data_IF_739722685285
#
_entry.id   IF_739722685285
#
_cell.length_a   1.000
_cell.length_b   1.000
_cell.length_c   1.000
_cell.angle_alpha   90.00
_cell.angle_beta   90.00
_cell.angle_gamma   90.00
#
_symmetry.space_group_name_H-M   'P 1'
#
loop_
_entity.id
_entity.type
_entity.pdbx_description
1 polymer ?
#
# COMPACT_ATOMS: atom_id res chain seq x y z
N UNK A 1 -4.94 -2.35 -7.16
CA UNK A 1 -4.85 -1.54 -6.49
C UNK A 1 -4.43 -2.16 -5.10
N UNK A 2 -5.40 -3.69 -4.74
CA UNK A 2 -4.75 -3.38 -3.13
C UNK A 2 -3.85 -4.22 -3.24
N UNK A 3 -3.31 -5.14 -3.92
CA UNK A 3 -1.11 -5.63 -3.86
C UNK A 3 -0.83 -4.60 -4.44
N UNK A 4 -0.71 -3.47 -5.11
CA UNK A 4 0.16 -2.50 -5.36
C UNK A 4 0.04 -1.52 -3.90
N UNK A 5 -0.80 -1.17 -3.63
CA UNK A 5 -0.52 -0.33 -2.20
C UNK A 5 0.36 -1.12 -1.22
N UNK A 6 -0.16 -2.70 -0.79
CA UNK A 6 0.44 -3.29 -0.33
C UNK A 6 1.94 -3.64 -0.13
N UNK A 7 2.25 -3.21 -1.52
CA UNK A 7 3.75 -3.32 -2.08
C UNK A 7 4.43 -2.10 -1.16
N UNK A 8 3.66 -1.04 -1.96
CA UNK A 8 4.45 0.76 -1.64
C UNK A 8 4.69 0.44 -0.33
N UNK A 9 3.30 0.43 0.41
CA UNK A 9 3.68 0.25 1.97
C UNK A 9 4.93 -0.77 2.51
N UNK A 10 5.04 -1.77 1.72
CA UNK A 10 6.19 -2.54 2.89
C UNK A 10 7.82 -2.07 1.98
N UNK A 11 7.81 -1.47 0.95
CA UNK A 11 8.83 -0.77 0.52
C UNK A 11 8.90 0.60 1.22
N UNK A 12 8.13 1.38 1.08
CA UNK A 12 8.13 2.85 2.16
C UNK A 12 9.07 2.56 3.16
N UNK A 13 8.68 1.44 4.63
CA UNK A 13 9.49 1.57 5.49
C UNK A 13 10.79 1.52 5.53
N UNK A 14 11.04 0.63 4.50
CA UNK A 14 12.79 0.13 3.81
C UNK A 14 13.84 1.43 4.26
N UNK A 15 14.51 1.73 5.25
CA UNK A 15 15.31 2.33 5.97
C UNK A 15 16.88 1.95 4.41
N UNK A 16 17.06 2.58 3.73
CA UNK A 16 18.07 3.08 3.04
C UNK A 16 19.81 3.61 3.54
N UNK A 17 19.10 4.71 4.44
CA UNK A 17 20.05 5.83 4.81
C UNK A 17 21.82 4.64 5.27
N UNK A 18 21.73 3.36 5.29
CA UNK A 18 22.91 2.83 5.76
C UNK A 18 23.99 2.99 4.70
N UNK A 19 22.88 3.25 3.31
CA UNK A 19 24.00 2.75 2.38
C UNK A 19 23.61 4.58 1.45
N UNK A 20 23.19 5.46 2.04
CA UNK A 20 23.36 6.63 1.81
C UNK A 20 24.79 7.00 0.96
N UNK A 21 24.64 7.69 -0.18
CA UNK A 21 26.68 8.37 -1.21
C UNK A 21 26.97 6.96 -1.15
N UNK A 22 26.26 5.76 -1.25
CA UNK A 22 27.61 4.58 -1.82
C UNK A 22 26.74 4.05 -2.82
N UNK A 23 27.64 3.67 -3.64
CA UNK A 23 27.25 3.12 -5.31
C UNK A 23 26.72 1.82 -5.29
N UNK A 24 25.78 1.38 -5.22
CA UNK A 24 24.97 0.14 -4.82
C UNK A 24 24.06 0.32 -6.64
N UNK A 25 24.48 -1.37 -6.78
CA UNK A 25 23.70 -1.88 -7.74
C UNK A 25 22.72 -2.95 -7.04
N UNK A 26 21.62 -2.57 -7.87
CA UNK A 26 19.99 -3.44 -7.14
C UNK A 26 20.12 -4.85 -8.32
N UNK A 27 20.57 -5.71 -7.38
CA UNK A 27 20.35 -7.26 -8.33
C UNK A 27 18.44 -8.06 -8.23
N UNK A 28 18.16 -8.25 -9.61
CA UNK A 28 16.81 -8.28 -9.16
C UNK A 28 16.54 -9.64 -9.59
N UNK A 29 17.67 -10.63 -9.39
CA UNK A 29 17.71 -11.63 -9.74
C UNK A 29 16.61 -12.49 -9.06
N UNK A 30 16.34 -12.25 -7.66
CA UNK A 30 15.19 -12.97 -7.23
C UNK A 30 13.69 -12.93 -7.45
N UNK A 31 13.43 -11.45 -7.75
CA UNK A 31 12.80 -10.43 -8.20
C UNK A 31 11.87 -11.14 -9.42
N UNK A 32 12.22 -11.81 -9.86
CA UNK A 32 11.89 -12.30 -11.57
C UNK A 32 11.01 -13.71 -11.66
N UNK A 33 11.18 -14.07 -10.70
CA UNK A 33 10.18 -15.51 -10.06
C UNK A 33 8.71 -15.18 -9.83
N UNK A 34 8.81 -13.74 -9.58
CA UNK A 34 7.52 -13.32 -9.02
C UNK A 34 6.37 -12.90 -10.39
N UNK A 35 6.08 -14.03 -10.86
CA UNK A 35 4.60 -13.85 -11.93
C UNK A 35 3.09 -13.23 -10.68
N UNK A 36 3.48 -12.03 -10.90
CA UNK A 36 2.30 -11.31 -10.51
C UNK A 36 0.93 -11.53 -11.18
N UNK A 37 -0.26 -11.69 -10.15
CA UNK A 37 -1.45 -11.88 -10.30
C UNK A 37 -1.75 -10.66 -10.61
N UNK A 38 -2.32 -10.44 -12.17
CA UNK A 38 -2.43 -8.71 -12.56
C UNK A 38 -1.39 -7.71 -12.81
N UNK A 39 -1.54 -7.09 -12.68
CA UNK A 39 -0.72 -5.40 -12.99
C UNK A 39 0.86 -5.26 -11.71
N UNK A 40 0.98 -5.86 -10.63
CA UNK A 40 1.81 -6.32 -9.99
C UNK A 40 2.62 -7.38 -10.49
N UNK A 41 3.89 -6.45 -10.95
CA UNK A 41 4.97 -7.35 -11.54
C UNK A 41 6.51 -7.48 -10.60
N UNK A 42 7.14 -8.03 -11.38
CA UNK A 42 8.81 -7.68 -10.57
C UNK A 42 9.42 -6.48 -11.27
N UNK A 43 8.75 -6.07 -12.22
CA UNK A 43 9.50 -4.66 -12.89
C UNK A 43 8.32 -3.36 -11.84
N UNK A 44 7.34 -3.25 -11.47
CA UNK A 44 6.82 -2.55 -10.72
C UNK A 44 7.76 -2.93 -9.30
N UNK A 45 7.82 -3.62 -8.59
CA UNK A 45 8.72 -4.12 -7.57
C UNK A 45 9.67 -3.47 -7.18
N UNK A 46 10.51 -3.65 -8.87
CA UNK A 46 11.87 -3.07 -9.17
C UNK A 46 12.09 -1.78 -8.81
N UNK A 47 11.00 -1.29 -9.70
CA UNK A 47 11.04 0.30 -9.93
C UNK A 47 10.60 0.93 -8.42
N UNK A 48 9.87 0.65 -7.65
CA UNK A 48 9.50 1.12 -6.04
C UNK A 48 10.41 1.02 -5.19
N UNK A 49 11.60 -0.19 -5.41
CA UNK A 49 12.99 -0.40 -4.68
C UNK A 49 13.86 0.50 -4.94
N UNK A 50 14.03 0.71 -6.74
CA UNK A 50 15.24 2.10 -7.13
C UNK A 50 14.38 3.32 -6.71
N UNK A 51 13.40 3.54 -6.13
CA UNK A 51 12.75 5.01 -6.36
C UNK A 51 13.26 5.43 -4.62
N UNK A 52 13.11 4.13 -3.55
CA UNK A 52 13.02 4.23 -2.34
C UNK A 52 14.23 4.39 -2.02
N UNK A 53 15.50 3.84 -2.31
CA UNK A 53 16.51 3.61 -2.74
C UNK A 53 17.67 5.07 -3.40
N UNK A 54 16.77 5.85 -4.43
CA UNK A 54 17.31 7.29 -4.44
C UNK A 54 16.78 8.05 -3.63
N UNK A 55 15.68 7.96 -3.00
CA UNK A 55 15.01 8.69 -2.16
C UNK A 55 15.51 8.96 -0.94
N UNK A 56 16.60 7.74 -0.42
CA UNK A 56 17.30 7.61 0.56
C UNK A 56 18.43 7.92 0.72
N UNK A 57 19.30 8.67 -1.10
CA UNK A 57 20.37 9.03 -1.22
C UNK A 57 21.28 8.27 -1.52
N UNK A 58 20.95 6.82 -2.14
CA UNK A 58 21.94 6.03 -2.25
C UNK A 58 22.33 6.33 -4.19
N UNK A 59 23.54 5.72 -4.75
CA UNK A 59 23.83 6.34 -5.61
C UNK A 59 23.82 4.82 -6.76
N UNK A 60 22.43 4.96 -7.48
CA UNK A 60 22.21 3.78 -7.91
C UNK A 60 22.65 3.60 -9.41
N UNK A 61 24.13 2.40 -9.65
CA UNK A 61 24.76 1.83 -10.81
C UNK A 61 23.66 0.85 -12.02
N UNK A 62 23.62 0.88 -12.88
CA UNK A 62 22.97 0.12 -13.88
C UNK A 62 23.77 -1.26 -14.09
N UNK A 63 25.02 -1.04 -13.92
CA UNK A 63 25.72 -2.60 -14.15
C UNK A 63 26.37 -2.91 -12.63
N UNK A 64 26.53 -4.36 -12.75
CA UNK A 64 27.11 -4.69 -11.75
C UNK A 64 28.54 -4.06 -11.01
N UNK A 65 29.13 -4.33 -12.32
CA UNK A 65 31.06 -3.92 -11.98
C UNK A 65 30.74 -2.56 -11.56
N UNK A 66 29.72 -1.27 -11.51
CA UNK A 66 30.22 0.07 -11.01
C UNK A 66 29.59 0.21 -9.96
N UNK A 67 29.12 -1.08 -9.48
CA UNK A 67 28.46 -1.06 -7.97
C UNK A 67 29.70 -1.45 -7.27
N UNK A 68 29.66 -0.60 -6.14
CA UNK A 68 30.87 -1.25 -4.89
C UNK A 68 30.04 -1.93 -3.96
N UNK A 69 28.63 -1.81 -3.99
CA UNK A 69 27.60 -2.72 -3.04
C UNK A 69 26.82 -3.36 -3.97
N UNK A 70 26.26 -4.39 -3.91
CA UNK A 70 25.19 -5.22 -4.09
C UNK A 70 23.87 -5.37 -3.14
N UNK A 71 22.83 -5.18 -3.73
CA UNK A 71 21.78 -4.63 -2.66
C UNK A 71 21.04 -6.05 -3.48
N UNK A 72 20.31 -7.12 -2.68
CA UNK A 72 19.56 -7.65 -3.59
C UNK A 72 18.10 -7.88 -2.52
N UNK A 73 17.30 -7.75 -3.20
CA UNK A 73 16.10 -7.91 -2.87
C UNK A 73 14.84 -8.83 -3.34
N UNK A 74 14.19 -9.70 -2.21
CA UNK A 74 13.25 -11.22 -2.21
C UNK A 74 11.85 -10.36 -1.79
N UNK A 75 10.65 -11.23 -2.76
CA UNK A 75 9.29 -11.02 -2.05
C UNK A 75 8.99 -12.53 -1.43
N UNK A 76 9.24 -12.57 -0.39
CA UNK A 76 8.57 -13.71 0.45
C UNK A 76 7.14 -13.92 0.24
N UNK A 77 6.10 -13.28 0.27
CA UNK A 77 4.56 -13.24 0.04
C UNK A 77 4.25 -12.07 -0.93
N UNK A 78 3.36 -12.43 -2.00
CA UNK A 78 2.62 -11.19 -2.80
C UNK A 78 1.28 -12.22 -2.91
N UNK A 79 0.21 -11.36 -2.50
CA UNK A 79 -0.84 -12.26 -3.10
C UNK A 79 -2.40 -11.48 -2.29
N UNK A 80 -3.74 -11.38 -2.43
CA UNK A 80 -4.67 -10.90 -2.22
C UNK A 80 -5.45 -12.45 -1.26
N UNK A 81 -6.42 -11.79 -0.69
CA UNK A 81 -7.38 -12.95 -0.27
C UNK A 81 -8.75 -12.11 -0.11
N UNK A 82 -9.51 -12.78 -0.13
CA UNK A 82 -11.06 -12.57 -0.16
C UNK A 82 -11.72 -13.24 0.79
N UNK A 83 -12.49 -12.22 1.43
CA UNK A 83 -13.76 -13.10 2.55
C UNK A 83 -15.29 -12.35 2.40
N UNK A 84 -15.77 -13.04 2.44
CA UNK A 84 -17.88 -12.39 1.67
C UNK A 84 -18.50 -12.94 2.74
N UNK A 85 -19.08 -12.40 3.49
CA UNK A 85 -19.96 -12.81 5.05
C UNK A 85 -21.23 -12.35 4.15
N UNK A 86 -22.48 -13.43 4.22
CA UNK A 86 -23.54 -13.04 4.17
C UNK A 86 -24.49 -13.05 5.27
N UNK A 87 -25.19 -11.99 5.26
CA UNK A 87 -26.16 -12.47 6.22
C UNK A 87 -27.84 -12.81 5.93
N UNK A 88 -28.45 -13.37 6.11
CA UNK A 88 -29.88 -13.77 5.53
C UNK A 88 -30.32 -15.49 5.60
N UNK A 89 -31.38 -15.68 4.68
CA UNK A 89 -32.08 -16.61 4.43
C UNK A 89 -31.33 -16.89 3.14
N UNK A 90 -30.22 -18.17 3.05
CA UNK A 90 -29.98 -18.71 1.59
C UNK A 90 -30.77 -18.94 1.24
N UNK A 91 -30.64 -18.69 -0.70
CA UNK A 91 -31.30 -19.37 -1.54
C UNK A 91 -32.37 -21.33 -1.13
N UNK A 92 -33.04 -21.05 -0.23
CA UNK A 92 -32.42 -22.82 0.25
C UNK A 92 -32.66 -23.40 -0.56
N UNK A 93 -31.97 -24.26 -1.03
CA UNK A 93 -31.96 -26.06 -1.73
C UNK A 93 -32.85 -27.04 -1.05
N UNK A 94 -32.37 -26.80 0.19
CA UNK A 94 -33.43 -27.02 1.55
C UNK A 94 -34.85 -27.09 1.30
N UNK A 95 -35.60 -26.44 1.29
CA UNK A 95 -37.00 -25.83 0.77
C UNK A 95 -37.15 -26.32 -0.73
N UNK A 96 -36.68 -25.89 -1.25
CA UNK A 96 -36.53 -26.53 -2.62
C UNK A 96 -37.15 -27.69 -3.44
N UNK A 97 -36.05 -28.54 -2.42
CA UNK A 97 -35.66 -29.51 -2.56
C UNK A 97 -37.24 -30.53 -1.67
N UNK A 98 -37.75 -30.15 -0.61
CA UNK A 98 -38.91 -30.36 0.48
C UNK A 98 -40.00 -30.04 -0.60
N UNK A 99 -40.44 -29.42 -1.34
CA UNK A 99 -41.22 -28.36 -2.39
C UNK A 99 -41.33 -29.97 -3.49
N UNK A 100 -40.00 -30.02 -3.86
CA UNK A 100 -39.94 -31.28 -5.07
C UNK A 100 -40.42 -32.32 -4.65
N UNK A 101 -40.95 -32.76 -3.49
CA UNK A 101 -41.45 -33.99 -2.86
C UNK A 101 -42.68 -33.93 -3.00
N UNK A 102 -43.60 -32.63 -2.86
CA UNK A 102 -44.98 -32.80 -3.31
C UNK A 102 -45.34 -32.54 -4.33
N UNK A 103 -45.92 -33.05 -4.66
CA UNK A 103 -47.11 -33.58 -6.10
C UNK A 103 -47.86 -32.25 -6.29
N UNK A 104 -47.57 -31.42 -7.16
CA UNK A 104 -48.36 -30.32 -7.73
C UNK A 104 -47.93 -29.18 -6.77
N UNK A 105 -46.83 -28.65 -6.13
CA UNK A 105 -46.51 -27.83 -6.04
C UNK A 105 -45.94 -26.62 -6.81
N UNK A 106 -46.44 -25.40 -6.88
CA UNK A 106 -45.64 -24.42 -8.09
C UNK A 106 -44.31 -24.53 -7.56
N UNK A 107 -42.86 -24.56 -8.18
CA UNK A 107 -41.89 -23.99 -8.24
C UNK A 107 -41.75 -22.66 -8.18
N UNK A 108 -41.80 -22.07 -6.75
CA UNK A 108 -41.33 -20.99 -6.60
C UNK A 108 -40.15 -20.95 -6.37
N UNK A 109 -38.95 -19.77 -6.69
CA UNK A 109 -37.82 -19.76 -6.98
C UNK A 109 -37.72 -18.64 -5.67
N UNK A 110 -37.31 -19.18 -4.65
CA UNK A 110 -37.20 -18.04 -3.13
C UNK A 110 -35.63 -17.31 -3.37
N UNK A 111 -36.05 -16.08 -3.52
CA UNK A 111 -34.83 -15.34 -4.24
C UNK A 111 -33.84 -15.33 -2.39
N UNK A 112 -32.54 -15.11 -3.10
CA UNK A 112 -31.72 -14.57 -2.16
C UNK A 112 -32.16 -13.76 -1.00
N UNK A 113 -32.49 -13.69 0.40
CA UNK A 113 -32.83 -12.59 0.95
C UNK A 113 -31.68 -12.33 1.94
N UNK A 114 -30.70 -11.61 1.18
CA UNK A 114 -29.46 -10.74 2.19
C UNK A 114 -30.19 -9.32 2.53
N UNK A 115 -30.02 -10.02 3.96
CA UNK A 115 -30.42 -8.65 5.07
C UNK A 115 -28.68 -7.76 5.16
N UNK A 116 -27.91 -8.72 5.39
CA UNK A 116 -26.37 -8.07 4.93
C UNK A 116 -25.28 -8.83 4.46
N UNK A 117 -24.49 -7.75 3.56
CA UNK A 117 -23.52 -8.53 3.18
C UNK A 117 -22.20 -7.65 3.17
N UNK A 118 -21.27 -8.81 3.40
CA UNK A 118 -19.72 -7.76 3.80
C UNK A 118 -18.66 -8.08 3.06
N UNK A 119 -18.43 -7.63 2.42
CA UNK A 119 -17.09 -8.26 1.27
C UNK A 119 -15.85 -7.52 2.27
N UNK A 120 -15.00 -8.47 2.06
CA UNK A 120 -13.33 -8.14 2.96
C UNK A 120 -12.50 -8.66 1.36
N UNK A 121 -11.71 -7.60 1.23
CA UNK A 121 -10.46 -7.73 0.30
C UNK A 121 -9.23 -7.32 1.06
N UNK A 122 -8.09 -8.61 1.21
CA UNK A 122 -6.97 -8.22 1.61
C UNK A 122 -6.05 -8.37 0.97
N UNK A 123 -4.69 -7.30 0.56
CA UNK A 123 -3.88 -7.42 -0.34
C UNK A 123 -2.82 -7.76 0.63
N UNK A 124 -1.67 -8.39 0.38
CA UNK A 124 -0.52 -9.29 1.36
C UNK A 124 1.04 -8.84 0.39
N UNK A 125 2.07 -8.27 1.20
CA UNK A 125 3.07 -7.97 0.31
C UNK A 125 4.01 -8.39 1.90
N UNK A 126 5.31 -9.14 1.37
CA UNK A 126 6.54 -9.71 2.06
C UNK A 126 7.78 -9.17 1.36
N UNK A 127 8.54 -8.25 2.02
CA UNK A 127 9.57 -7.82 1.23
C UNK A 127 10.71 -8.19 1.96
N UNK A 128 11.90 -8.07 1.83
CA UNK A 128 13.53 -8.29 2.29
C UNK A 128 14.45 -7.63 1.67
N UNK A 129 15.49 -6.71 1.97
CA UNK A 129 16.63 -6.95 1.44
C UNK A 129 17.96 -7.10 2.22
N UNK A 130 18.42 -7.00 1.87
CA UNK A 130 19.68 -6.67 2.32
C UNK A 130 20.98 -6.62 1.20
N UNK A 131 21.98 -6.08 1.83
CA UNK A 131 23.26 -5.68 1.01
C UNK A 131 24.55 -6.09 1.64
N UNK A 132 25.79 -5.96 0.68
CA UNK A 132 27.11 -6.59 1.12
C UNK A 132 28.09 -5.93 -0.02
N UNK A 133 29.48 -6.10 0.47
CA UNK A 133 30.32 -5.66 -0.93
C UNK A 133 30.49 -6.23 -1.63
N UNK A 134 30.95 -6.20 -2.58
CA UNK A 134 30.76 -6.64 -4.36
C UNK A 134 32.25 -7.68 -4.36
N UNK A 135 32.81 -7.06 -4.21
CA UNK A 135 34.31 -7.80 -3.70
C UNK A 135 34.83 -9.30 -2.74
N UNK A 136 33.85 -8.25 -1.82
CA UNK A 136 34.50 -8.91 -0.09
C UNK A 136 33.36 -10.34 0.07
N UNK A 137 32.27 -10.06 -0.64
CA UNK A 137 31.08 -9.97 -0.14
C UNK A 137 30.51 -10.40 1.43
N UNK A 138 31.80 -9.19 2.07
CA UNK A 138 31.12 -8.95 3.58
C UNK A 138 29.60 -8.28 3.69
N UNK A 139 28.96 -8.84 4.63
CA UNK A 139 27.48 -8.06 4.93
C UNK A 139 27.95 -7.00 5.41
N UNK A 140 26.82 -5.95 5.04
CA UNK A 140 26.64 -4.62 5.30
C UNK A 140 25.62 -4.12 6.29
N UNK A 141 24.58 -4.35 5.25
CA UNK A 141 23.06 -4.24 6.10
C UNK A 141 22.14 -4.88 5.45
N UNK A 142 20.99 -5.04 6.03
CA UNK A 142 20.04 -5.98 5.44
C UNK A 142 18.73 -5.20 6.22
N UNK A 143 17.60 -4.73 5.90
CA UNK A 143 15.95 -4.29 6.28
C UNK A 143 15.33 -4.78 7.30
N UNK A 144 15.78 -6.25 7.44
CA UNK A 144 14.78 -7.16 7.87
C UNK A 144 13.75 -7.71 6.78
N UNK A 145 12.84 -8.03 7.57
CA UNK A 145 11.42 -8.75 6.98
C UNK A 145 10.75 -7.49 7.44
N UNK A 146 10.09 -6.72 5.91
CA UNK A 146 9.46 -5.74 5.92
C UNK A 146 7.39 -6.30 5.15
N UNK A 147 6.90 -6.26 6.29
CA UNK A 147 5.09 -6.96 6.10
C UNK A 147 4.37 -5.26 5.65
N UNK A 148 3.69 -5.61 4.59
CA UNK A 148 2.43 -4.40 4.75
C UNK A 148 1.35 -4.99 4.10
N UNK A 149 0.24 -5.31 4.69
CA UNK A 149 -1.57 -5.07 3.99
C UNK A 149 -2.11 -4.14 3.83
N UNK A 150 -2.91 -4.28 2.59
CA UNK A 150 -4.11 -3.48 2.28
C UNK A 150 -4.96 -4.19 2.51
N UNK A 151 -6.19 -3.46 2.53
CA UNK A 151 -7.40 -3.98 2.96
C UNK A 151 -8.91 -2.81 2.05
N UNK A 152 -9.91 -3.63 1.26
CA UNK A 152 -10.86 -2.82 0.75
C UNK A 152 -11.93 -3.90 1.32
N UNK A 153 -13.36 -3.48 2.15
CA UNK A 153 -14.22 -3.31 2.45
C UNK A 153 -15.79 -2.54 2.10
N UNK A 154 -16.01 -3.56 1.52
CA UNK A 154 -17.62 -3.32 1.23
C UNK A 154 -18.70 -3.89 2.32
N UNK A 155 -19.66 -2.90 2.35
CA UNK A 155 -20.80 -3.46 3.36
C UNK A 155 -22.34 -2.86 2.71
N UNK A 156 -22.96 -3.71 2.53
CA UNK A 156 -24.46 -3.63 2.26
C UNK A 156 -25.41 -4.21 3.18
N UNK A 157 -26.50 -3.12 3.53
CA UNK A 157 -27.25 -3.87 4.62
C UNK A 157 -28.29 -3.26 3.57
N UNK A 158 -29.50 -4.62 3.86
CA UNK A 158 -31.14 -4.45 3.27
C UNK A 158 -31.04 -4.03 1.67
N UNK A 159 -29.81 -4.46 1.34
CA UNK A 159 -29.75 -4.14 -0.19
C UNK A 159 -29.60 -2.40 -0.49
N UNK A 160 -28.65 -1.66 0.67
CA UNK A 160 -28.61 0.02 0.39
C UNK A 160 -26.96 -0.24 0.48
N UNK A 161 -26.17 0.29 0.15
CA UNK A 161 -24.74 -0.01 -0.05
C UNK A 161 -24.34 0.47 -1.56
N UNK A 162 -22.30 -0.12 -1.43
CA UNK A 162 -21.91 -0.03 -0.87
C UNK A 162 -21.39 1.02 0.10
N UNK A 163 -21.50 0.98 1.42
CA UNK A 163 -20.35 1.53 2.18
C UNK A 163 -18.79 1.17 2.44
N UNK A 164 -18.53 1.66 1.73
CA UNK A 164 -16.84 1.34 1.34
C UNK A 164 -16.06 2.04 2.47
N UNK A 165 -15.03 1.53 2.98
CA UNK A 165 -14.38 1.30 3.70
C UNK A 165 -12.98 0.52 3.88
N UNK A 166 -11.48 1.32 4.34
CA UNK A 166 -10.23 0.18 4.11
C UNK A 166 -9.09 1.23 3.26
N UNK A 167 -7.83 0.77 3.53
CA UNK A 167 -6.46 1.43 3.35
C UNK A 167 -7.13 1.98 2.09
N UNK A 168 -6.99 1.30 0.92
CA UNK A 168 -7.33 2.18 -0.53
C UNK A 168 -8.34 2.97 -0.28
N UNK A 169 -9.25 3.42 0.40
CA UNK A 169 -9.66 4.17 0.47
C UNK A 169 -9.54 5.50 0.67
N UNK A 170 -9.77 6.78 0.72
CA UNK A 170 -9.21 7.60 1.46
C UNK A 170 -10.38 8.69 2.03
N UNK A 171 -10.93 7.47 3.42
CA UNK A 171 -12.05 7.54 3.86
C UNK A 171 -13.70 7.04 3.65
N UNK A 172 -14.57 6.56 4.70
CA UNK A 172 -15.54 6.11 4.14
C UNK A 172 -16.70 6.92 3.13
N UNK A 173 -17.04 5.68 2.09
CA UNK A 173 -17.67 6.46 0.72
C UNK A 173 -18.97 5.20 1.09
N UNK A 174 -19.97 5.80 0.52
CA UNK A 174 -21.49 5.26 0.12
C UNK A 174 -21.37 5.43 -1.47
N UNK A 175 -21.89 4.12 -1.93
CA UNK A 175 -21.98 4.47 -3.32
C UNK A 175 -21.28 5.46 -4.20
N UNK A 176 -19.59 5.54 -4.19
CA UNK A 176 -18.70 6.41 -4.63
C UNK A 176 -18.91 8.21 -4.02
N UNK A 177 -19.81 8.11 -3.17
CA UNK A 177 -19.83 9.09 -2.56
C UNK A 177 -19.26 9.00 -1.05
N UNK A 178 -18.12 10.78 -0.94
CA UNK A 178 -17.50 10.64 0.48
C UNK A 178 -18.56 10.83 1.74
N UNK A 179 -18.61 10.05 2.26
CA UNK A 179 -18.96 10.61 3.53
C UNK A 179 -18.66 10.38 5.06
N UNK A 180 -18.52 11.54 5.65
CA UNK A 180 -18.16 11.90 6.96
C UNK A 180 -19.08 11.00 7.89
N UNK A 181 -18.94 9.89 8.46
CA UNK A 181 -19.71 9.40 9.60
C UNK A 181 -18.76 9.48 10.76
N UNK A 182 -18.96 10.29 11.84
CA UNK A 182 -17.42 10.04 12.91
C UNK A 182 -17.81 8.82 13.68
N UNK A 183 -18.87 7.90 13.52
CA UNK A 183 -19.37 6.86 14.42
C UNK A 183 -18.66 5.33 14.02
N UNK A 184 -18.47 5.61 12.23
CA UNK A 184 -17.83 4.27 11.36
C UNK A 184 -16.47 4.86 10.84
N UNK A 185 -16.06 6.03 11.30
CA UNK A 185 -14.88 6.45 10.70
C UNK A 185 -13.49 5.29 11.59
N UNK A 186 -13.27 4.14 11.52
CA UNK A 186 -12.07 3.54 11.47
C UNK A 186 -11.12 4.50 11.98
N UNK A 187 -10.46 4.04 12.87
CA UNK A 187 -8.72 4.84 13.27
C UNK A 187 -8.45 4.46 12.02
N UNK A 188 -7.81 5.50 11.37
CA UNK A 188 -7.01 5.42 10.29
C UNK A 188 -5.52 4.67 11.10
N UNK A 189 -5.23 3.40 9.57
CA UNK A 189 -4.50 3.06 10.65
C UNK A 189 -3.11 3.83 9.60
N UNK A 190 -2.35 4.52 10.95
CA UNK A 190 -0.91 5.15 10.57
C UNK A 190 -0.50 4.11 9.59
N UNK A 191 0.02 4.63 8.65
CA UNK A 191 0.85 4.08 7.70
C UNK A 191 2.85 3.63 9.44
N UNK A 192 2.81 1.96 9.14
CA UNK A 192 4.02 1.71 9.90
C UNK A 192 5.28 3.08 9.51
N UNK A 193 5.51 3.22 11.20
CA UNK A 193 6.85 3.97 11.50
C UNK A 193 7.49 3.86 9.90
N UNK A 194 7.97 5.32 9.26
CA UNK A 194 8.27 5.48 8.14
C UNK A 194 9.93 5.35 8.65
N UNK A 195 11.08 5.68 7.98
CA UNK A 195 12.45 6.00 7.82
C UNK A 195 12.22 7.51 7.86
N UNK A 196 13.22 7.82 7.95
CA UNK A 196 13.66 9.45 7.29
C UNK A 196 12.95 10.01 6.34
N UNK A 197 13.30 9.14 5.15
CA UNK A 197 12.74 9.01 3.55
C UNK A 197 11.27 8.26 3.00
N UNK A 198 10.72 8.72 2.71
CA UNK A 198 9.75 7.66 2.15
C UNK A 198 9.37 8.20 0.67
N UNK A 199 9.63 7.11 -0.45
CA UNK A 199 8.90 7.71 -1.96
C UNK A 199 7.60 7.90 -2.08
N UNK A 200 6.89 7.89 -0.58
CA UNK A 200 5.41 8.21 -0.87
C UNK A 200 4.97 9.50 -0.57
N UNK A 201 6.09 10.66 -0.30
CA UNK A 201 6.43 11.73 0.54
C UNK A 201 6.71 12.64 -0.90
N UNK A 202 6.01 13.65 -1.05
CA UNK A 202 6.67 14.97 -1.95
C UNK A 202 8.15 15.25 -1.43
N UNK A 203 8.90 15.04 -2.11
CA UNK A 203 9.98 15.63 -1.81
C UNK A 203 11.13 16.20 -2.51
N UNK A 204 11.68 17.75 -2.38
CA UNK A 204 12.39 18.30 -3.70
C UNK A 204 14.14 17.87 -3.19
N UNK A 205 14.75 16.91 -4.08
CA UNK A 205 16.12 16.94 -3.63
C UNK A 205 17.06 18.12 -3.99
N UNK A 206 18.00 18.45 -3.93
CA UNK A 206 19.45 19.32 -3.81
C UNK A 206 19.47 19.64 -5.12
N UNK A 207 19.73 20.42 -6.18
CA UNK A 207 20.15 20.10 -7.32
C UNK A 207 21.55 19.61 -7.54
N UNK A 208 22.88 20.30 -6.57
CA UNK A 208 23.82 19.72 -6.75
C UNK A 208 24.09 18.46 -6.02
N UNK A 209 23.76 18.36 -4.81
CA UNK A 209 24.00 17.08 -3.62
C UNK A 209 23.33 15.91 -4.19
N UNK A 210 22.20 16.07 -4.69
CA UNK A 210 21.40 15.18 -4.97
C UNK A 210 20.81 14.82 -3.07
N UNK A 211 20.91 15.35 -2.49
CA UNK A 211 20.48 14.79 -0.86
C UNK A 211 19.29 16.00 -0.51
N UNK A 212 18.79 15.08 0.14
CA UNK A 212 17.12 15.25 1.10
C UNK A 212 17.26 16.53 2.04
N UNK A 213 17.54 17.90 0.97
CA UNK A 213 16.91 18.70 1.98
C UNK A 213 16.04 19.12 3.30
N UNK A 214 15.95 18.81 4.12
CA UNK A 214 15.23 19.00 5.26
C UNK A 214 14.66 20.66 4.99
N UNK A 215 14.12 20.98 5.14
CA UNK A 215 13.48 22.01 4.93
C UNK A 215 13.35 22.63 6.61
N UNK A 216 14.32 23.42 6.38
CA UNK A 216 14.88 24.29 7.65
C UNK A 216 13.44 24.78 8.16
N UNK A 217 12.76 24.33 9.26
CA UNK A 217 11.95 24.86 9.66
C UNK A 217 11.89 26.41 9.94
N UNK A 218 10.73 27.31 9.16
CA UNK A 218 10.97 28.69 9.08
C UNK A 218 11.58 29.23 10.59
N UNK A 219 12.34 29.95 10.98
CA UNK A 219 12.29 30.72 12.12
C UNK A 219 11.03 31.61 12.65
N UNK A 220 10.96 32.01 13.74
CA UNK A 220 10.14 32.33 14.10
C UNK A 220 9.64 33.56 13.48
N UNK A 221 10.77 34.37 12.88
CA UNK A 221 10.95 35.77 12.40
C UNK A 221 10.01 35.28 10.71
N UNK A 222 10.99 34.32 9.99
CA UNK A 222 10.35 34.24 8.67
C UNK A 222 8.51 33.49 8.97
N UNK A 223 8.22 33.40 9.82
CA UNK A 223 7.00 32.84 9.89
C UNK A 223 6.00 33.83 10.34
N UNK A 224 6.52 35.04 10.98
CA UNK A 224 6.24 36.17 11.17
C UNK A 224 6.06 36.83 10.13
N UNK A 225 6.83 37.38 9.25
CA UNK A 225 7.04 38.05 7.86
C UNK A 225 5.78 37.50 7.13
N UNK A 226 6.20 35.76 6.68
CA UNK A 226 5.01 35.38 5.51
C UNK A 226 3.35 35.36 6.37
N UNK A 227 3.33 35.26 7.83
CA UNK A 227 1.73 35.71 8.44
C UNK A 227 1.67 37.33 8.05
N UNK A 228 2.83 38.36 8.35
CA UNK A 228 2.35 39.61 7.80
C UNK A 228 2.07 39.97 6.81
N UNK A 229 2.68 39.23 5.73
CA UNK A 229 2.57 39.70 4.16
C UNK A 229 0.76 38.76 3.78
N UNK A 230 0.59 37.81 4.71
CA UNK A 230 -1.42 37.24 4.05
C UNK A 230 -2.00 38.06 4.94
N UNK A 231 -1.94 38.75 6.18
CA UNK A 231 -3.24 39.95 6.75
C UNK A 231 -2.88 41.08 6.14
N UNK A 232 -1.93 41.33 5.34
CA UNK A 232 -1.94 42.51 4.24
C UNK A 232 -2.40 42.64 3.17
N UNK A 233 -3.33 41.35 3.00
CA UNK A 233 -4.00 41.78 1.47
C UNK A 233 -5.53 42.79 1.87
N UNK A 234 -5.39 43.65 0.85
CA UNK A 234 -6.40 44.57 1.30
C UNK A 234 -7.97 44.23 1.16
N UNK A 235 -8.68 44.07 1.56
CA UNK A 235 -10.13 43.76 1.50
C UNK A 235 -10.41 44.71 0.32
N UNK A 236 -11.04 44.50 -1.11
CA UNK A 236 -11.66 45.32 -2.04
C UNK A 236 -13.10 44.78 -1.35
#
# INVERSE_FOLDING_TARGET
LLMSDAVDRSIAVIDFAPLAGKAVYLDTKYLVVVKGIGFVNAEYVTSALRQQMLASGCLLQDKPEDGEYVVEARIGALGTDAHDVTYGIPPSSGIAQAAEMLPNVPRVPIPDISLARKEDLLGASKVAVFAYHRETKIPVWQSGISVATSNARDTFVLGVGPVQDGTIYHGTHFAGSRMQIPLLSGKRQDPPTRGLVSYYDEVQFDKITGQFGIPEKPTPEELNRQIESIVKVPRL
#
